data_IF_223021254364
#
_entry.id   IF_223021254364
#
_cell.length_a   1.000
_cell.length_b   1.000
_cell.length_c   1.000
_cell.angle_alpha   90.00
_cell.angle_beta   90.00
_cell.angle_gamma   90.00
#
_symmetry.space_group_name_H-M   'P 1'
#
loop_
_entity.id
_entity.type
_entity.pdbx_description
1 polymer ?
#
# COMPACT_ATOMS: atom_id res chain seq x y z
N UNK A 1 28.60 21.10 -46.58
CA UNK A 1 29.95 20.72 -46.97
C UNK A 1 29.72 19.33 -46.68
N UNK A 2 29.84 18.35 -48.27
CA UNK A 2 30.10 17.01 -48.82
C UNK A 2 29.52 16.21 -48.34
N UNK A 3 28.37 15.43 -48.89
CA UNK A 3 28.46 13.92 -50.21
C UNK A 3 28.81 12.95 -49.57
N UNK A 4 27.18 12.25 -49.73
CA UNK A 4 26.78 11.44 -50.33
C UNK A 4 27.78 10.49 -50.96
N UNK A 5 27.22 9.26 -50.99
CA UNK A 5 27.34 7.99 -52.02
C UNK A 5 26.60 7.01 -51.54
N UNK A 6 25.65 6.57 -52.63
CA UNK A 6 25.21 5.35 -53.01
C UNK A 6 26.27 4.30 -53.41
N UNK A 7 25.72 2.98 -53.31
CA UNK A 7 25.62 1.57 -54.49
C UNK A 7 25.37 1.00 -54.17
N UNK A 8 24.17 0.31 -54.33
CA UNK A 8 23.75 -0.18 -55.35
C UNK A 8 24.30 -1.12 -56.21
N UNK A 9 23.75 -2.88 -56.52
CA UNK A 9 23.25 -3.54 -57.68
C UNK A 9 23.14 -4.98 -57.60
N UNK A 10 21.52 -4.83 -58.01
CA UNK A 10 20.76 -5.94 -58.40
C UNK A 10 21.38 -6.96 -59.73
N UNK A 11 21.17 -8.62 -59.40
CA UNK A 11 21.17 -9.58 -60.58
C UNK A 11 19.90 -10.07 -60.31
N UNK A 12 18.60 -10.55 -60.93
CA UNK A 12 18.39 -11.23 -61.62
C UNK A 12 18.96 -12.57 -62.01
N UNK A 13 18.28 -13.60 -62.18
CA UNK A 13 16.76 -14.04 -63.06
C UNK A 13 17.00 -15.62 -63.15
N UNK A 14 15.53 -16.22 -62.68
CA UNK A 14 14.86 -17.67 -63.48
C UNK A 14 15.91 -18.63 -63.91
N UNK A 15 15.11 -20.11 -63.54
CA UNK A 15 14.85 -20.96 -64.63
C UNK A 15 15.01 -22.51 -63.88
N UNK A 16 14.51 -22.91 -64.04
CA UNK A 16 12.92 -23.41 -64.42
C UNK A 16 13.14 -25.33 -65.04
N UNK A 17 11.96 -25.79 -64.46
CA UNK A 17 11.61 -27.80 -64.61
C UNK A 17 12.21 -28.47 -63.78
N UNK A 18 11.27 -29.82 -63.66
CA UNK A 18 10.64 -30.55 -63.85
C UNK A 18 11.19 -31.82 -64.90
N UNK A 19 11.43 -33.37 -64.37
CA UNK A 19 10.25 -34.19 -63.61
C UNK A 19 10.66 -35.35 -64.16
N UNK A 20 9.90 -36.68 -63.22
CA UNK A 20 10.16 -37.98 -63.61
C UNK A 20 11.34 -38.92 -63.44
N UNK A 21 11.56 -39.67 -62.84
CA UNK A 21 10.40 -40.78 -62.39
C UNK A 21 10.98 -42.32 -62.36
N UNK A 22 10.10 -43.42 -61.37
CA UNK A 22 10.52 -44.88 -61.33
C UNK A 22 11.44 -45.57 -60.56
N UNK A 23 11.79 -46.62 -59.38
CA UNK A 23 10.59 -46.96 -58.70
C UNK A 23 11.66 -48.63 -58.98
N UNK A 24 10.95 -49.19 -58.16
CA UNK A 24 11.16 -50.54 -57.29
C UNK A 24 10.32 -51.44 -55.75
N UNK A 25 9.63 -52.16 -55.41
CA UNK A 25 8.92 -52.83 -54.46
C UNK A 25 10.35 -53.58 -53.94
N UNK A 26 10.21 -54.20 -52.42
CA UNK A 26 9.23 -54.13 -51.54
C UNK A 26 9.77 -54.27 -50.32
N UNK A 27 9.46 -54.21 -48.99
CA UNK A 27 8.74 -55.72 -48.20
C UNK A 27 8.22 -54.84 -46.80
N UNK A 28 7.24 -55.60 -46.50
CA UNK A 28 6.02 -55.66 -45.13
C UNK A 28 6.91 -54.90 -44.12
N UNK A 29 6.61 -54.61 -43.12
CA UNK A 29 7.11 -54.19 -42.01
C UNK A 29 5.80 -53.77 -40.91
N UNK A 30 5.35 -54.34 -39.98
CA UNK A 30 4.59 -53.52 -39.04
C UNK A 30 4.93 -53.45 -38.17
N UNK A 31 4.92 -51.53 -37.65
CA UNK A 31 5.41 -51.20 -36.69
C UNK A 31 4.51 -49.96 -36.12
N UNK A 32 3.91 -50.07 -35.17
CA UNK A 32 3.43 -48.97 -34.28
C UNK A 32 3.76 -47.01 -34.75
N UNK A 33 2.89 -46.54 -35.46
CA UNK A 33 3.21 -45.32 -35.40
C UNK A 33 2.40 -44.61 -34.45
N UNK A 34 3.23 -44.42 -33.40
CA UNK A 34 3.32 -43.36 -32.58
C UNK A 34 2.84 -41.83 -33.22
N UNK A 35 1.81 -41.05 -33.25
CA UNK A 35 1.82 -39.93 -33.46
C UNK A 35 2.71 -39.36 -32.92
N UNK A 36 3.13 -37.83 -33.86
CA UNK A 36 4.34 -37.21 -33.30
C UNK A 36 3.06 -36.29 -32.42
N UNK A 37 3.73 -36.02 -30.71
CA UNK A 37 3.28 -35.13 -29.84
C UNK A 37 3.38 -33.69 -30.63
N UNK A 38 2.35 -33.19 -30.99
CA UNK A 38 2.56 -31.89 -30.88
C UNK A 38 2.99 -30.87 -29.93
N UNK A 39 4.06 -30.25 -29.83
CA UNK A 39 4.85 -29.45 -28.55
C UNK A 39 3.35 -28.57 -28.46
N UNK A 40 3.17 -28.48 -26.94
CA UNK A 40 2.52 -27.64 -26.57
C UNK A 40 2.45 -26.21 -27.30
N UNK A 41 1.12 -25.72 -27.80
CA UNK A 41 2.01 -24.09 -28.10
C UNK A 41 2.68 -23.30 -27.01
N UNK A 42 3.60 -22.97 -27.26
CA UNK A 42 4.45 -21.69 -26.86
C UNK A 42 3.46 -20.47 -26.43
N UNK A 43 3.14 -20.61 -25.33
CA UNK A 43 2.17 -19.31 -24.49
C UNK A 43 2.61 -17.99 -24.63
N UNK A 44 2.66 -17.28 -25.41
CA UNK A 44 3.91 -16.13 -25.06
C UNK A 44 3.62 -15.90 -23.44
N UNK A 45 5.36 -15.06 -23.13
CA UNK A 45 5.17 -14.57 -21.83
C UNK A 45 4.70 -13.78 -21.59
N UNK A 46 4.00 -12.42 -22.66
CA UNK A 46 3.04 -11.82 -22.34
C UNK A 46 1.82 -12.27 -21.97
N UNK A 47 1.14 -13.35 -22.71
CA UNK A 47 -0.51 -13.86 -22.70
C UNK A 47 -0.22 -14.64 -20.85
N UNK A 48 1.02 -15.20 -20.50
CA UNK A 48 0.80 -15.46 -19.25
C UNK A 48 0.99 -14.60 -17.86
N UNK A 49 1.52 -13.34 -18.48
CA UNK A 49 1.65 -12.11 -17.28
C UNK A 49 0.10 -11.53 -17.30
N UNK A 50 -0.68 -10.97 -18.55
CA UNK A 50 -2.07 -11.51 -18.66
C UNK A 50 -2.93 -11.55 -17.28
N UNK A 51 -3.52 -13.26 -17.30
CA UNK A 51 -3.99 -14.14 -16.82
C UNK A 51 -4.00 -13.65 -15.66
N UNK A 52 -2.09 -13.40 -15.25
CA UNK A 52 -1.85 -13.67 -13.97
C UNK A 52 -2.13 -12.24 -13.15
N UNK A 53 -2.53 -11.55 -14.07
CA UNK A 53 -2.40 -9.25 -13.26
C UNK A 53 -3.93 -10.27 -13.34
N UNK A 54 -4.98 -10.93 -14.13
CA UNK A 54 -6.43 -11.01 -13.84
C UNK A 54 -6.73 -11.84 -12.76
N UNK A 55 -6.25 -13.22 -12.19
CA UNK A 55 -5.85 -13.74 -11.33
C UNK A 55 -5.89 -12.93 -10.26
N UNK A 56 -4.94 -12.10 -9.79
CA UNK A 56 -4.33 -11.40 -8.86
C UNK A 56 -5.32 -10.05 -8.58
N UNK A 57 -5.69 -9.76 -9.63
CA UNK A 57 -7.16 -8.66 -9.24
C UNK A 57 -8.61 -9.42 -8.83
N UNK A 58 -8.76 -10.80 -9.19
CA UNK A 58 -10.03 -11.04 -8.90
C UNK A 58 -10.65 -10.48 -7.44
N UNK A 59 -9.77 -11.21 -6.50
CA UNK A 59 -10.18 -10.42 -5.15
C UNK A 59 -10.25 -9.05 -4.78
N UNK A 60 -8.99 -8.20 -5.13
CA UNK A 60 -9.40 -6.83 -5.40
C UNK A 60 -10.79 -6.27 -5.90
N UNK A 61 -10.63 -6.60 -7.32
CA UNK A 61 -11.53 -5.99 -8.33
C UNK A 61 -13.35 -6.70 -7.44
N UNK A 62 -13.60 -7.68 -6.90
CA UNK A 62 -14.61 -8.16 -6.59
C UNK A 62 -14.61 -7.65 -5.38
N UNK A 63 -14.18 -7.51 -4.12
CA UNK A 63 -14.81 -6.85 -3.16
C UNK A 63 -14.21 -5.30 -3.06
N UNK A 64 -14.05 -4.73 -3.98
CA UNK A 64 -14.40 -3.27 -4.50
C UNK A 64 -15.76 -3.01 -5.08
N UNK A 65 -16.35 -3.88 -6.11
CA UNK A 65 -16.79 -3.87 -6.40
C UNK A 65 -18.66 -4.31 -5.50
N UNK A 66 -18.53 -5.33 -4.81
CA UNK A 66 -19.35 -5.69 -3.78
C UNK A 66 -19.61 -4.78 -3.01
N UNK A 67 -19.11 -3.20 -2.28
CA UNK A 67 -19.09 -2.48 -1.82
C UNK A 67 -19.67 -0.98 -2.64
N UNK A 68 -19.44 -1.43 -3.48
CA UNK A 68 -20.35 -0.05 -4.25
C UNK A 68 -21.88 -0.84 -4.83
N UNK A 69 -22.23 -2.01 -5.17
CA UNK A 69 -23.07 -2.80 -5.27
C UNK A 69 -24.28 -3.27 -4.18
N UNK A 70 -23.70 -3.30 -2.85
CA UNK A 70 -24.14 -3.71 -1.94
C UNK A 70 -24.52 -5.49 -1.93
N UNK A 71 -24.14 -6.28 -2.85
CA UNK A 71 -24.41 -7.51 -3.44
C UNK A 71 -23.48 -8.24 -3.81
N UNK A 72 -22.59 -9.26 -3.11
CA UNK A 72 -21.78 -10.06 -3.82
C UNK A 72 -22.06 -10.74 -5.15
N UNK A 73 -22.89 -11.37 -5.05
CA UNK A 73 -23.08 -12.00 -6.52
C UNK A 73 -23.05 -11.06 -7.82
N UNK A 74 -23.45 -9.94 -7.34
CA UNK A 74 -23.65 -8.78 -8.62
C UNK A 74 -22.35 -8.21 -8.82
N UNK A 75 -21.52 -8.13 -7.74
CA UNK A 75 -20.31 -7.73 -7.90
C UNK A 75 -19.44 -8.98 -8.56
N UNK A 76 -19.29 -10.34 -8.56
CA UNK A 76 -18.84 -10.94 -9.16
C UNK A 76 -18.99 -11.23 -10.61
N UNK A 77 -20.31 -10.67 -11.16
CA UNK A 77 -20.90 -10.74 -12.46
C UNK A 77 -20.35 -10.13 -13.03
N UNK A 78 -19.80 -8.32 -12.40
CA UNK A 78 -19.17 -7.34 -12.90
C UNK A 78 -18.01 -7.52 -13.18
N UNK A 79 -17.50 -8.27 -11.85
CA UNK A 79 -16.02 -8.28 -12.09
C UNK A 79 -15.82 -9.75 -13.53
N UNK A 80 -16.47 -10.98 -13.59
CA UNK A 80 -16.67 -11.56 -14.70
C UNK A 80 -16.88 -10.39 -16.22
N UNK A 81 -17.48 -9.37 -16.30
CA UNK A 81 -18.12 -8.67 -17.32
C UNK A 81 -16.76 -7.75 -17.83
N UNK A 82 -15.53 -7.28 -16.30
CA UNK A 82 -15.05 -6.72 -16.30
C UNK A 82 -13.35 -7.10 -17.37
N UNK A 83 -13.60 -8.47 -16.49
CA UNK A 83 -12.17 -9.70 -17.35
C UNK A 83 -12.56 -9.82 -19.00
N UNK A 84 -14.19 -10.41 -19.18
CA UNK A 84 -14.65 -10.27 -20.24
C UNK A 84 -14.16 -9.21 -21.33
N UNK A 85 -14.50 -8.07 -20.93
CA UNK A 85 -13.83 -7.19 -21.85
C UNK A 85 -12.71 -6.90 -21.78
N UNK A 86 -11.70 -7.23 -20.88
CA UNK A 86 -10.20 -6.80 -20.45
C UNK A 86 -10.01 -7.97 -21.94
N UNK A 87 -10.15 -9.13 -21.91
CA UNK A 87 -9.54 -10.11 -23.39
C UNK A 87 -10.11 -9.29 -24.37
N UNK A 88 -11.29 -9.13 -25.36
CA UNK A 88 -11.34 -8.18 -25.91
C UNK A 88 -11.09 -6.81 -26.47
N UNK A 89 -10.40 -6.58 -25.44
CA UNK A 89 -10.33 -4.67 -25.75
C UNK A 89 -9.44 -3.93 -25.12
N UNK A 90 -8.45 -4.75 -23.86
CA UNK A 90 -7.57 -3.90 -22.81
C UNK A 90 -6.50 -3.77 -24.03
N UNK A 91 -5.74 -2.70 -23.51
CA UNK A 91 -4.73 -2.19 -24.51
C UNK A 91 -3.73 -3.12 -24.62
N UNK A 92 -3.37 -3.72 -25.30
CA UNK A 92 -2.60 -4.95 -25.89
C UNK A 92 -0.99 -4.55 -25.47
N UNK A 93 -0.17 -5.39 -24.72
CA UNK A 93 1.20 -5.18 -24.61
C UNK A 93 1.50 -4.11 -22.86
N UNK A 94 0.17 -3.61 -22.28
CA UNK A 94 0.11 -2.36 -21.33
C UNK A 94 0.99 -2.85 -20.42
N UNK A 95 1.60 -2.24 -19.72
CA UNK A 95 2.30 -2.50 -18.31
C UNK A 95 1.07 -2.60 -17.29
N UNK A 96 2.02 -3.72 -16.29
CA UNK A 96 0.64 -4.22 -15.43
C UNK A 96 0.15 -3.00 -14.50
N UNK A 97 0.70 -1.77 -14.29
CA UNK A 97 -0.36 -0.32 -13.38
C UNK A 97 -1.21 -0.19 -14.48
N UNK A 98 -1.11 -0.07 -15.85
CA UNK A 98 -2.24 0.53 -16.48
C UNK A 98 -2.85 -0.15 -16.96
N UNK A 99 -2.53 -1.62 -16.79
CA UNK A 99 -4.09 -2.66 -16.83
C UNK A 99 -4.82 -2.84 -15.81
N UNK A 100 -4.23 -2.83 -14.44
CA UNK A 100 -4.44 -2.96 -13.32
C UNK A 100 -5.93 -1.89 -13.54
N UNK A 101 -5.23 0.11 -13.74
CA UNK A 101 -5.91 0.76 -13.93
C UNK A 101 -6.84 1.09 -14.91
N UNK A 102 -6.89 0.11 -15.87
CA UNK A 102 -7.88 -0.22 -16.58
C UNK A 102 -9.08 -0.91 -16.34
N UNK A 103 -9.03 -1.95 -15.17
CA UNK A 103 -9.53 -2.97 -15.24
C UNK A 103 -10.43 -2.58 -13.82
N UNK A 104 -9.68 -1.58 -13.27
CA UNK A 104 -10.20 -0.62 -11.73
C UNK A 104 -11.48 0.00 -12.27
N UNK A 105 -11.03 0.84 -13.62
CA UNK A 105 -12.17 1.81 -13.93
C UNK A 105 -13.39 1.10 -15.07
N UNK A 106 -12.90 0.07 -16.18
CA UNK A 106 -13.90 -0.49 -16.74
C UNK A 106 -15.00 -0.98 -15.20
N UNK A 107 -14.42 -1.88 -14.38
CA UNK A 107 -15.64 -2.27 -13.04
C UNK A 107 -16.13 -1.52 -12.70
N UNK A 108 -15.52 -0.29 -12.27
CA UNK A 108 -16.43 0.51 -11.92
C UNK A 108 -17.37 1.48 -12.68
N UNK A 109 -17.08 1.65 -13.96
CA UNK A 109 -18.19 1.92 -15.03
C UNK A 109 -19.97 1.21 -15.12
N UNK A 110 -19.30 -0.52 -14.94
CA UNK A 110 -20.16 -1.70 -14.99
C UNK A 110 -21.20 -1.38 -14.10
N UNK A 111 -20.12 -1.03 -12.67
CA UNK A 111 -21.12 -0.79 -11.71
C UNK A 111 -21.87 0.16 -11.20
N UNK A 112 -21.37 1.30 -11.77
CA UNK A 112 -21.95 2.66 -11.95
C UNK A 112 -23.82 2.36 -12.95
N UNK A 113 -23.31 1.25 -14.12
CA UNK A 113 -24.15 1.56 -15.18
C UNK A 113 -25.11 0.59 -14.40
N UNK A 114 -25.36 -0.70 -13.84
CA UNK A 114 -25.86 -1.07 -13.12
C UNK A 114 -26.31 -0.65 -11.78
N UNK A 115 -26.44 0.18 -11.41
CA UNK A 115 -26.82 0.69 -10.19
C UNK A 115 -28.28 1.86 -10.63
N UNK A 116 -27.36 2.45 -11.88
CA UNK A 116 -28.68 2.95 -12.82
C UNK A 116 -29.44 2.18 -13.38
N UNK A 117 -28.66 0.87 -13.73
CA UNK A 117 -30.25 0.55 -14.30
C UNK A 117 -31.23 0.03 -12.90
N UNK A 118 -30.46 -0.79 -12.07
CA UNK A 118 -31.47 -0.76 -10.83
C UNK A 118 -32.23 0.36 -10.11
N UNK A 119 -32.05 1.75 -10.39
CA UNK A 119 -32.57 2.87 -9.79
C UNK A 119 -33.84 2.69 -10.47
N UNK A 120 -33.94 2.42 -12.31
CA UNK A 120 -34.91 2.45 -13.19
C UNK A 120 -35.42 1.44 -13.31
N UNK A 121 -35.24 -0.07 -12.49
CA UNK A 121 -36.32 -1.71 -12.13
C UNK A 121 -37.05 -0.73 -10.99
N UNK A 122 -36.66 -0.37 -10.11
CA UNK A 122 -36.88 -0.10 -8.73
C UNK A 122 -37.95 0.92 -8.71
N UNK A 123 -38.32 1.61 -9.61
CA UNK A 123 -39.74 2.18 -9.83
C UNK A 123 -40.93 1.43 -10.30
N UNK A 124 -40.65 0.25 -10.22
CA UNK A 124 -41.84 -0.83 -10.48
C UNK A 124 -41.77 -1.69 -8.90
N UNK A 125 -42.79 -1.69 -7.87
CA UNK A 125 -42.48 -2.34 -7.10
C UNK A 125 -42.52 -3.79 -6.49
N UNK A 126 -41.70 -4.54 -5.89
CA UNK A 126 -41.56 -5.76 -5.39
C UNK A 126 -40.54 -5.63 -4.49
N UNK A 127 -41.51 -6.92 -3.10
CA UNK A 127 -41.49 -7.27 -2.12
C UNK A 127 -39.59 -7.58 -1.60
N UNK A 128 -39.35 -7.09 -0.67
CA UNK A 128 -39.12 -7.78 0.41
C UNK A 128 -37.87 -9.28 0.45
N UNK A 129 -36.52 -9.07 0.94
CA UNK A 129 -36.42 -9.77 2.12
C UNK A 129 -34.47 -11.01 1.55
N UNK A 130 -33.72 -10.46 1.92
CA UNK A 130 -32.50 -11.47 1.77
C UNK A 130 -31.25 -10.66 2.88
N UNK A 131 -31.20 -10.47 4.10
CA UNK A 131 -30.42 -9.67 4.72
C UNK A 131 -29.39 -10.78 5.39
N UNK A 132 -28.10 -10.57 5.38
CA UNK A 132 -26.91 -11.97 5.92
C UNK A 132 -26.67 -11.27 7.37
N UNK A 133 -26.38 -11.63 8.22
CA UNK A 133 -26.20 -11.63 9.07
C UNK A 133 -24.49 -11.40 9.57
N UNK A 134 -24.04 -10.71 8.84
CA UNK A 134 -22.30 -10.46 9.23
C UNK A 134 -22.19 -8.67 9.65
N UNK A 135 -21.59 -8.31 11.04
CA UNK A 135 -20.91 -7.25 10.97
C UNK A 135 -22.66 -5.91 11.03
N UNK A 136 -22.98 -6.14 12.54
CA UNK A 136 -23.78 -4.72 12.73
C UNK A 136 -22.14 -3.40 12.70
N UNK A 137 -22.77 -2.91 11.73
CA UNK A 137 -21.41 -1.32 11.75
C UNK A 137 -21.71 -1.16 13.32
N UNK A 138 -20.28 -0.84 13.60
CA UNK A 138 -20.26 0.13 14.99
C UNK A 138 -21.15 1.61 14.63
N UNK A 139 -21.99 2.08 15.50
CA UNK A 139 -22.96 3.12 15.10
C UNK A 139 -22.10 3.94 14.80
N UNK A 140 -20.80 4.02 15.56
CA UNK A 140 -20.22 5.26 14.94
C UNK A 140 -19.09 5.35 14.12
N UNK A 141 -18.85 4.06 13.89
CA UNK A 141 -17.75 3.76 12.74
C UNK A 141 -17.35 4.30 11.58
N UNK A 142 -16.17 4.19 11.03
CA UNK A 142 -15.82 4.36 9.58
C UNK A 142 -16.73 4.33 8.65
N UNK A 143 -17.45 3.34 8.79
CA UNK A 143 -18.52 2.36 7.72
C UNK A 143 -20.15 3.19 7.80
N UNK A 144 -20.22 3.89 9.38
CA UNK A 144 -21.46 4.38 9.42
C UNK A 144 -21.00 5.92 9.13
N UNK A 145 -20.08 6.94 9.25
CA UNK A 145 -19.26 7.80 8.68
C UNK A 145 -19.78 7.87 6.85
N UNK A 146 -18.75 6.82 6.23
CA UNK A 146 -18.77 6.29 5.02
C UNK A 146 -20.49 6.30 4.36
N UNK A 147 -21.22 6.05 5.09
CA UNK A 147 -22.20 5.49 4.72
C UNK A 147 -23.48 6.93 4.25
N UNK A 148 -23.52 7.80 5.13
CA UNK A 148 -23.69 9.41 4.91
C UNK A 148 -22.89 10.57 4.12
N UNK A 149 -21.44 9.78 3.55
CA UNK A 149 -21.36 11.06 2.51
C UNK A 149 -21.76 10.88 1.13
N UNK A 150 -21.37 11.47 0.57
CA UNK A 150 -22.40 11.75 -0.69
C UNK A 150 -21.84 10.60 -1.67
N UNK A 151 -22.07 10.20 -2.81
CA UNK A 151 -21.22 8.93 -3.35
C UNK A 151 -20.36 9.46 -4.08
N UNK A 152 -20.08 10.73 -4.30
CA UNK A 152 -18.60 11.24 -5.16
C UNK A 152 -17.53 10.97 -4.20
N UNK A 153 -17.74 11.40 -3.07
CA UNK A 153 -16.99 11.74 -1.40
C UNK A 153 -16.80 10.16 -1.20
N UNK A 154 -17.70 9.23 -0.89
CA UNK A 154 -17.33 8.15 -0.76
C UNK A 154 -16.41 7.34 -1.76
N UNK A 155 -16.52 7.54 -2.96
CA UNK A 155 -15.85 7.06 -3.99
C UNK A 155 -14.37 7.55 -3.87
N UNK A 156 -14.20 8.58 -3.74
CA UNK A 156 -12.84 9.50 -4.05
C UNK A 156 -11.94 8.88 -2.71
N UNK A 157 -13.11 8.74 -1.41
CA UNK A 157 -12.18 7.81 -0.58
C UNK A 157 -11.51 6.59 -0.50
N UNK A 158 -12.67 5.62 -1.10
CA UNK A 158 -12.22 4.79 -1.50
C UNK A 158 -10.96 4.50 -2.61
N UNK A 159 -11.22 5.12 -3.33
CA UNK A 159 -9.94 5.17 -4.24
C UNK A 159 -8.85 5.36 -3.77
N UNK A 160 -8.83 6.48 -2.87
CA UNK A 160 -7.17 6.78 -2.29
C UNK A 160 -6.73 5.54 -1.26
N UNK A 161 -7.61 5.47 -0.56
CA UNK A 161 -7.45 4.76 1.23
C UNK A 161 -7.89 3.83 1.14
N UNK A 162 -8.34 2.94 0.40
CA UNK A 162 -8.87 1.38 0.28
C UNK A 162 -7.95 0.95 -0.99
N UNK A 163 -7.92 1.46 -2.16
CA UNK A 163 -7.94 0.69 -3.45
C UNK A 163 -5.99 1.35 -3.51
N UNK A 164 -5.54 2.60 -2.79
CA UNK A 164 -4.35 3.15 -2.84
C UNK A 164 -3.40 3.84 -4.07
N UNK A 165 -4.53 4.42 -4.52
CA UNK A 165 -4.79 4.72 -5.63
C UNK A 165 -3.66 6.20 -5.43
N UNK A 166 -3.03 6.78 -6.33
CA UNK A 166 -2.12 8.28 -5.90
C UNK A 166 -3.90 9.23 -6.58
N UNK A 167 -3.30 10.07 -6.30
CA UNK A 167 -3.66 11.46 -6.69
C UNK A 167 -3.92 11.83 -7.85
N UNK A 168 -2.63 11.76 -9.15
CA UNK A 168 -2.55 10.85 -10.27
C UNK A 168 -3.44 10.14 -11.01
N UNK A 169 -3.57 9.31 -10.49
CA UNK A 169 -4.21 7.97 -10.96
C UNK A 169 -5.66 7.99 -10.52
N UNK A 170 -6.35 8.96 -9.58
CA UNK A 170 -7.38 9.22 -9.17
C UNK A 170 -7.94 10.62 -10.58
N UNK A 171 -7.11 11.38 -10.76
CA UNK A 171 -7.09 11.87 -11.91
C UNK A 171 -7.53 11.22 -13.12
N UNK A 172 -6.76 10.53 -13.46
CA UNK A 172 -6.80 9.65 -14.54
C UNK A 172 -7.93 8.83 -14.81
N UNK A 173 -8.62 8.21 -13.43
CA UNK A 173 -9.62 7.38 -13.35
C UNK A 173 -10.81 8.20 -13.59
N UNK A 174 -11.33 9.75 -13.15
CA UNK A 174 -11.95 10.22 -12.93
C UNK A 174 -12.35 11.42 -14.16
N UNK A 175 -11.33 11.41 -14.82
CA UNK A 175 -11.15 12.35 -16.25
C UNK A 175 -10.93 13.86 -15.27
N UNK A 176 -9.93 13.78 -14.73
CA UNK A 176 -9.55 15.73 -14.23
C UNK A 176 -8.39 15.47 -13.82
N UNK A 177 -7.76 16.70 -13.94
CA UNK A 177 -6.70 16.77 -13.12
C UNK A 177 -6.29 16.56 -11.57
N UNK A 178 -4.83 15.71 -11.79
CA UNK A 178 -4.14 15.84 -10.48
C UNK A 178 -4.61 17.06 -9.34
N UNK A 179 -4.73 17.65 -9.61
CA UNK A 179 -4.83 18.91 -8.50
C UNK A 179 -6.58 19.02 -8.50
N UNK A 180 -7.09 18.75 -8.96
CA UNK A 180 -8.56 18.65 -8.81
C UNK A 180 -9.08 17.06 -7.53
N UNK A 181 -8.50 16.20 -8.46
CA UNK A 181 -8.23 15.05 -7.43
C UNK A 181 -8.11 15.30 -6.03
N UNK A 182 -6.82 15.95 -5.72
CA UNK A 182 -6.23 16.49 -4.49
C UNK A 182 -6.94 17.01 -3.52
N UNK A 183 -7.90 18.45 -4.28
CA UNK A 183 -9.07 18.76 -3.82
C UNK A 183 -10.51 18.62 -3.46
N UNK A 184 -10.59 17.42 -4.16
CA UNK A 184 -11.74 16.30 -3.50
C UNK A 184 -11.73 15.17 -3.03
N UNK A 185 -10.19 15.03 -3.11
CA UNK A 185 -10.44 13.66 -1.95
C UNK A 185 -10.13 15.03 -0.46
N UNK A 186 -9.30 16.02 -0.48
CA UNK A 186 -9.04 16.67 0.67
C UNK A 186 -10.84 16.82 1.31
N UNK A 187 -11.70 17.67 0.50
CA UNK A 187 -12.95 17.88 1.03
C UNK A 187 -13.74 16.68 1.45
N UNK A 188 -13.51 15.08 0.42
CA UNK A 188 -14.10 14.24 1.15
C UNK A 188 -13.65 14.06 2.74
N UNK A 189 -12.60 13.71 2.94
CA UNK A 189 -12.01 13.45 3.99
C UNK A 189 -12.70 14.34 5.00
N UNK A 190 -12.31 15.89 4.95
CA UNK A 190 -13.50 16.79 5.75
C UNK A 190 -14.63 16.42 6.20
N UNK A 191 -15.62 16.54 5.05
CA UNK A 191 -16.95 16.01 5.10
C UNK A 191 -16.94 14.33 6.04
N UNK A 192 -15.92 13.49 5.88
CA UNK A 192 -15.83 12.32 6.41
C UNK A 192 -15.40 12.44 8.15
N UNK A 193 -14.80 13.49 8.44
CA UNK A 193 -14.20 14.03 9.65
C UNK A 193 -15.75 14.18 10.36
N UNK A 194 -15.96 15.45 9.62
CA UNK A 194 -17.65 16.10 10.20
C UNK A 194 -18.22 15.30 10.65
N UNK A 195 -18.90 13.87 9.49
CA UNK A 195 -19.89 13.22 9.75
C UNK A 195 -19.36 12.36 11.46
N UNK A 196 -17.71 12.11 11.24
CA UNK A 196 -17.55 11.04 12.50
C UNK A 196 -17.70 11.75 13.66
N UNK A 197 -17.41 12.90 13.66
CA UNK A 197 -17.25 13.77 14.45
C UNK A 197 -18.60 14.08 15.35
N UNK A 198 -19.60 14.29 14.59
CA UNK A 198 -20.98 14.00 15.00
C UNK A 198 -21.69 12.55 15.13
N UNK A 199 -21.38 11.66 14.80
CA UNK A 199 -21.54 10.15 15.61
C UNK A 199 -20.47 10.00 17.02
N UNK A 200 -18.96 10.79 17.13
CA UNK A 200 -18.69 10.38 18.29
C UNK A 200 -18.66 11.87 19.20
N UNK A 201 -19.59 12.61 19.10
CA UNK A 201 -20.57 13.40 20.19
C UNK A 201 -19.97 15.17 20.30
N UNK A 202 -19.23 15.25 19.30
CA UNK A 202 -18.77 16.83 19.25
C UNK A 202 -17.13 16.70 19.92
N UNK A 203 -16.76 15.70 19.84
CA UNK A 203 -15.04 15.64 20.39
C UNK A 203 -14.12 16.15 19.02
N UNK A 204 -13.60 17.58 19.32
CA UNK A 204 -13.09 17.88 18.45
C UNK A 204 -11.05 18.12 18.82
N UNK A 205 -10.62 16.75 19.32
CA UNK A 205 -9.51 16.24 19.60
C UNK A 205 -8.83 16.08 18.30
N UNK A 206 -7.55 15.51 17.61
CA UNK A 206 -7.18 15.22 16.71
C UNK A 206 -7.10 13.73 16.87
N UNK A 207 -7.66 12.96 15.92
CA UNK A 207 -7.67 11.41 16.23
C UNK A 207 -6.56 10.94 15.32
N UNK A 208 -5.72 10.34 16.53
CA UNK A 208 -4.19 9.08 16.00
C UNK A 208 -4.51 8.04 15.99
N UNK A 209 -4.67 7.54 15.13
CA UNK A 209 -4.49 6.23 14.53
C UNK A 209 -3.50 5.26 15.10
N UNK A 210 -3.53 4.32 15.73
CA UNK A 210 -2.33 3.43 16.74
C UNK A 210 -2.24 2.20 16.00
N UNK A 211 -1.23 1.90 15.09
CA UNK A 211 -0.93 0.67 14.62
C UNK A 211 0.00 -0.24 15.25
N UNK A 212 -0.24 -1.37 16.28
CA UNK A 212 0.94 -1.60 17.16
C UNK A 212 0.87 -3.45 16.70
N UNK A 213 2.29 -4.15 16.81
CA UNK A 213 2.27 -4.72 16.74
C UNK A 213 1.70 -6.26 18.07
N UNK A 214 2.53 -6.87 18.82
CA UNK A 214 2.38 -7.84 19.86
C UNK A 214 2.98 -6.86 21.24
N UNK A 215 2.84 -5.34 21.22
CA UNK A 215 3.02 -5.05 22.31
C UNK A 215 1.68 -4.50 22.46
N UNK A 216 1.83 -4.03 24.53
CA UNK A 216 0.51 -3.92 24.96
C UNK A 216 0.46 -2.09 24.38
N UNK A 217 -0.74 -1.87 24.06
CA UNK A 217 -1.31 -0.43 23.72
C UNK A 217 -1.24 0.29 24.71
N UNK A 218 -1.34 0.73 25.52
CA UNK A 218 -1.56 0.84 27.08
C UNK A 218 -0.74 1.93 27.43
N UNK A 219 1.11 2.05 27.02
CA UNK A 219 1.44 3.23 27.37
C UNK A 219 1.70 3.97 26.25
N UNK A 220 1.17 3.43 25.16
CA UNK A 220 1.34 4.20 23.90
C UNK A 220 0.06 5.42 23.99
N UNK A 221 -0.87 4.67 23.81
CA UNK A 221 -2.55 5.18 24.40
C UNK A 221 -2.36 6.45 25.36
N UNK A 222 -1.93 6.26 26.34
CA UNK A 222 -1.50 7.22 27.55
C UNK A 222 -0.82 8.45 27.36
N UNK A 223 0.36 8.02 26.67
CA UNK A 223 1.14 8.98 25.96
C UNK A 223 0.55 9.88 24.94
N UNK A 224 0.01 9.06 24.41
CA UNK A 224 -0.83 10.22 23.13
C UNK A 224 -2.09 10.81 23.76
N UNK A 225 -2.64 10.27 24.67
CA UNK A 225 -3.83 11.21 25.41
C UNK A 225 -3.10 12.33 25.96
N UNK A 226 -2.10 12.15 26.80
CA UNK A 226 -1.62 13.31 27.65
C UNK A 226 -1.31 14.61 26.22
N UNK A 227 -1.13 14.11 25.46
CA UNK A 227 -0.71 15.49 24.72
C UNK A 227 -2.13 15.87 23.53
N UNK A 228 -2.92 15.57 24.56
CA UNK A 228 -4.39 16.04 23.67
C UNK A 228 -4.89 15.14 22.39
N UNK A 229 -4.66 13.86 22.20
CA UNK A 229 -5.01 13.23 21.23
C UNK A 229 -6.24 12.27 21.73
N UNK A 230 -7.31 12.06 20.00
CA UNK A 230 -8.17 11.04 20.68
C UNK A 230 -7.30 9.67 19.91
N UNK A 231 -7.30 9.02 20.71
CA UNK A 231 -6.22 7.62 20.33
C UNK A 231 -7.18 6.54 19.33
N UNK A 232 -6.63 5.88 18.86
CA UNK A 232 -7.73 4.88 17.94
C UNK A 232 -6.71 3.45 17.79
N UNK A 233 -6.56 2.54 18.46
CA UNK A 233 -5.79 1.48 18.12
C UNK A 233 -6.75 0.95 17.52
N UNK A 234 -6.16 0.28 16.12
CA UNK A 234 -6.63 -0.70 15.57
C UNK A 234 -5.72 -2.71 15.35
N UNK A 235 -6.77 -3.08 15.54
CA UNK A 235 -6.67 -4.57 15.32
C UNK A 235 -7.01 -5.02 13.98
N UNK A 236 -5.64 -5.02 13.35
CA UNK A 236 -5.48 -5.53 12.03
C UNK A 236 -5.88 -5.58 10.90
N UNK A 237 -7.35 -5.47 10.75
CA UNK A 237 -8.13 -5.69 9.63
C UNK A 237 -8.67 -4.88 8.54
N UNK A 238 -8.29 -3.61 9.45
CA UNK A 238 -9.41 -2.17 8.32
C UNK A 238 -8.50 -1.25 8.12
N UNK A 239 -7.50 -1.02 8.49
CA UNK A 239 -6.89 0.40 8.24
C UNK A 239 -6.83 1.43 6.99
N UNK A 240 -7.39 0.83 5.80
CA UNK A 240 -8.01 1.94 5.19
C UNK A 240 -9.01 2.79 5.10
N UNK A 241 -9.94 2.60 5.34
CA UNK A 241 -11.19 3.53 5.42
C UNK A 241 -11.14 4.04 7.16
N UNK A 242 -10.07 3.90 7.73
CA UNK A 242 -10.11 4.09 9.26
C UNK A 242 -8.92 5.33 9.07
N UNK A 243 -8.03 5.42 8.41
CA UNK A 243 -7.09 6.72 7.78
C UNK A 243 -7.63 7.52 7.56
N UNK A 244 -9.18 7.38 6.77
CA UNK A 244 -9.69 8.71 6.13
C UNK A 244 -10.52 9.93 6.89
N UNK A 245 -10.54 9.37 8.43
CA UNK A 245 -11.10 9.99 9.98
C UNK A 245 -9.64 10.30 10.62
N UNK A 246 -8.71 9.76 10.26
CA UNK A 246 -7.61 10.05 10.94
C UNK A 246 -6.54 11.57 11.12
N UNK A 247 -6.34 12.30 11.85
CA UNK A 247 -5.43 13.19 11.55
C UNK A 247 -3.94 13.02 11.74
N UNK A 248 -3.57 11.97 12.58
CA UNK A 248 -2.27 11.56 12.14
C UNK A 248 -2.01 10.06 12.04
N UNK A 249 -1.07 9.28 12.19
CA UNK A 249 -0.93 7.61 11.64
C UNK A 249 0.55 7.64 12.85
N UNK A 250 0.12 6.29 14.12
CA UNK A 250 1.48 6.39 14.80
C UNK A 250 1.74 5.08 14.46
N UNK A 251 2.90 4.34 14.09
CA UNK A 251 3.29 2.74 14.15
C UNK A 251 4.20 2.63 15.12
N UNK A 252 3.67 1.67 16.32
CA UNK A 252 4.67 1.42 17.32
C UNK A 252 5.31 0.30 17.12
N UNK A 253 6.04 0.02 18.24
CA UNK A 253 6.96 -0.94 18.48
C UNK A 253 6.23 -2.44 18.07
N UNK A 254 7.04 -3.58 18.03
CA UNK A 254 6.81 -4.89 18.21
C UNK A 254 7.96 -5.46 18.77
N UNK A 255 7.51 -6.73 19.61
CA UNK A 255 8.51 -7.87 20.02
C UNK A 255 8.99 -8.47 19.28
N UNK A 256 8.02 -8.68 17.97
CA UNK A 256 8.47 -9.22 16.74
C UNK A 256 9.40 -8.40 15.89
N UNK A 257 10.51 -9.74 15.10
CA UNK A 257 11.31 -8.66 13.75
C UNK A 257 10.43 -8.38 12.61
N UNK A 258 11.24 -7.41 11.99
CA UNK A 258 10.54 -6.99 10.69
C UNK A 258 11.07 -8.74 9.42
N UNK A 259 9.94 -9.19 9.08
CA UNK A 259 10.22 -10.22 7.79
C UNK A 259 11.53 -9.42 7.40
N UNK A 260 12.62 -10.47 6.80
CA UNK A 260 13.48 -10.38 6.01
C UNK A 260 13.32 -10.40 4.80
N UNK A 261 12.60 -11.14 4.05
CA UNK A 261 11.74 -10.76 2.75
C UNK A 261 11.15 -9.37 2.35
N UNK A 262 10.85 -8.67 2.90
CA UNK A 262 10.33 -7.28 3.08
C UNK A 262 11.39 -6.56 2.54
N UNK A 263 13.08 -6.54 3.24
CA UNK A 263 13.62 -5.93 2.49
C UNK A 263 14.79 -7.06 1.37
N UNK A 264 14.30 -7.65 1.12
CA UNK A 264 15.12 -8.76 0.06
C UNK A 264 16.07 -9.71 0.84
N UNK A 265 16.53 -9.86 1.95
CA UNK A 265 17.25 -10.74 2.61
C UNK A 265 16.88 -12.04 3.38
N UNK A 266 17.66 -12.96 3.20
CA UNK A 266 17.28 -14.42 4.35
C UNK A 266 17.15 -14.05 5.76
N UNK A 267 16.27 -15.13 6.12
CA UNK A 267 16.51 -14.62 7.87
C UNK A 267 18.00 -15.35 8.31
N UNK A 268 18.49 -14.34 9.16
CA UNK A 268 19.68 -14.39 9.95
C UNK A 268 19.17 -15.59 11.37
N UNK A 269 20.38 -16.21 12.25
CA UNK A 269 20.16 -16.86 13.12
C UNK A 269 19.56 -16.36 14.21
N UNK A 270 19.34 -15.12 14.32
CA UNK A 270 19.13 -14.37 15.56
C UNK A 270 17.26 -13.79 15.49
N UNK A 271 16.79 -14.05 14.41
CA UNK A 271 15.60 -13.70 14.40
C UNK A 271 14.47 -14.22 15.28
N UNK A 272 13.80 -13.15 16.02
CA UNK A 272 12.68 -13.25 16.96
C UNK A 272 11.20 -13.42 16.57
N UNK A 273 11.27 -14.06 15.62
CA UNK A 273 9.95 -14.51 15.52
C UNK A 273 9.62 -13.48 14.22
N UNK A 274 8.70 -13.45 13.27
CA UNK A 274 7.95 -12.64 12.87
C UNK A 274 6.66 -12.93 11.76
N UNK A 275 5.84 -11.55 11.88
CA UNK A 275 4.53 -11.78 11.14
C UNK A 275 3.91 -10.86 9.81
N UNK A 276 4.76 -11.68 8.78
CA UNK A 276 4.66 -10.83 7.60
C UNK A 276 3.38 -10.60 6.94
N UNK A 277 2.25 -11.31 7.66
CA UNK A 277 0.56 -10.70 7.60
C UNK A 277 0.70 -9.53 7.57
N UNK A 278 1.24 -9.20 9.12
CA UNK A 278 1.33 -8.14 9.89
C UNK A 278 1.70 -7.00 9.19
N UNK A 279 2.98 -7.18 9.35
CA UNK A 279 3.95 -5.94 7.99
C UNK A 279 3.43 -5.66 6.89
N UNK A 280 3.01 -6.37 6.34
CA UNK A 280 1.85 -6.04 4.53
C UNK A 280 1.26 -5.18 4.65
N UNK A 281 0.45 -5.52 6.21
CA UNK A 281 -0.71 -4.73 6.35
C UNK A 281 -0.30 -3.27 6.42
N UNK A 282 0.75 -3.07 7.65
CA UNK A 282 0.97 -1.86 8.10
C UNK A 282 2.34 -1.25 7.01
N UNK A 283 2.86 -1.82 6.41
CA UNK A 283 3.57 -1.07 4.92
C UNK A 283 2.26 -0.59 4.49
N UNK A 284 1.20 -1.20 4.03
CA UNK A 284 0.23 -0.70 2.96
C UNK A 284 -0.46 0.55 4.09
N UNK A 285 -1.34 0.50 4.96
CA UNK A 285 -1.23 1.71 5.95
C UNK A 285 -0.64 2.90 5.97
N UNK A 286 0.69 2.89 5.77
CA UNK A 286 1.84 3.51 6.42
C UNK A 286 2.02 4.11 4.73
N UNK A 287 1.97 3.71 3.56
CA UNK A 287 2.05 4.02 2.14
C UNK A 287 0.79 4.59 2.02
N UNK A 288 -0.37 4.40 2.46
CA UNK A 288 -1.56 5.26 2.39
C UNK A 288 -1.65 6.53 2.86
N UNK A 289 -1.45 6.55 4.14
CA UNK A 289 -0.38 7.74 4.98
C UNK A 289 -0.01 8.54 4.14
N UNK A 290 1.15 8.24 4.20
CA UNK A 290 2.10 9.28 3.28
C UNK A 290 1.48 9.40 1.91
N UNK A 291 1.05 8.79 1.47
CA UNK A 291 0.49 9.52 -0.34
C UNK A 291 -0.56 10.94 0.52
N UNK A 292 -1.26 10.22 1.37
CA UNK A 292 -2.16 10.90 1.61
C UNK A 292 -1.47 12.48 2.40
N UNK A 293 -0.66 12.71 2.63
CA UNK A 293 0.53 13.72 3.26
C UNK A 293 -0.07 13.53 4.75
N UNK A 294 -0.53 12.66 5.69
CA UNK A 294 -0.75 12.69 6.91
C UNK A 294 0.23 11.88 7.72
N UNK A 295 0.45 13.49 8.34
CA UNK A 295 1.67 13.00 9.76
C UNK A 295 1.46 11.80 9.93
N UNK A 296 3.08 11.20 10.22
CA UNK A 296 3.21 9.77 10.49
C UNK A 296 4.41 9.93 11.44
N UNK A 297 3.85 9.11 12.38
CA UNK A 297 5.25 8.59 13.29
C UNK A 297 5.84 7.19 13.25
N UNK A 298 6.48 6.94 13.03
CA UNK A 298 7.39 5.96 12.81
C UNK A 298 7.99 5.29 14.44
N UNK A 299 7.93 4.47 15.57
CA UNK A 299 8.40 4.14 16.64
C UNK A 299 9.05 3.40 16.48
N UNK A 300 10.11 2.85 16.69
CA UNK A 300 11.02 0.93 17.02
C UNK A 300 10.48 0.39 15.84
N UNK A 301 9.72 -0.69 15.43
CA UNK A 301 9.38 -1.20 14.45
C UNK A 301 9.00 -0.32 13.35
N UNK A 302 8.34 0.92 13.62
CA UNK A 302 7.41 1.60 12.60
C UNK A 302 8.71 2.01 11.64
N UNK A 303 9.86 2.74 12.97
CA UNK A 303 10.67 3.75 11.72
C UNK A 303 11.63 2.45 10.90
N UNK A 304 11.70 1.43 11.34
CA UNK A 304 12.16 0.46 10.61
C UNK A 304 11.28 -0.04 9.09
N UNK A 305 9.82 -0.24 9.50
CA UNK A 305 9.01 0.04 8.15
C UNK A 305 8.96 0.92 7.11
N UNK A 306 9.20 1.82 7.71
CA UNK A 306 9.25 3.16 7.16
C UNK A 306 10.88 3.30 6.31
N UNK A 307 11.80 2.92 7.03
CA UNK A 307 13.31 2.74 5.97
C UNK A 307 12.73 1.92 4.65
N UNK A 308 12.38 0.34 5.21
CA UNK A 308 11.72 -0.72 4.50
C UNK A 308 10.77 -0.63 3.21
N UNK A 309 9.81 0.64 3.65
CA UNK A 309 8.96 0.91 2.54
C UNK A 309 9.53 1.84 1.61
N UNK A 310 10.75 2.19 2.09
CA UNK A 310 11.71 3.78 0.98
C UNK A 310 13.23 2.45 0.53
N UNK A 311 12.35 1.25 0.75
CA UNK A 311 13.84 0.30 -0.02
C UNK A 311 15.60 0.25 0.92
N UNK A 312 15.31 0.40 1.81
CA UNK A 312 16.14 0.14 2.99
C UNK A 312 16.05 -0.93 3.34
N UNK A 313 17.08 -1.39 4.18
CA UNK A 313 17.71 -2.56 4.41
C UNK A 313 17.87 -2.39 6.19
N UNK A 314 18.04 -3.84 7.11
CA UNK A 314 18.12 -3.57 8.59
C UNK A 314 19.43 -4.26 9.03
N UNK A 315 20.10 -4.17 9.93
CA UNK A 315 20.77 -4.87 10.32
C UNK A 315 20.09 -5.63 11.39
N UNK A 316 20.13 -7.09 10.97
CA UNK A 316 19.10 -8.18 11.77
C UNK A 316 19.18 -8.36 13.43
N UNK A 317 20.53 -8.33 13.44
CA UNK A 317 21.02 -8.44 14.92
C UNK A 317 22.17 -7.41 15.13
N UNK A 318 21.74 -6.76 15.88
CA UNK A 318 23.02 -5.30 16.33
C UNK A 318 24.73 -5.75 16.71
N UNK A 319 24.69 -6.75 18.18
CA UNK A 319 25.76 -7.28 18.16
C UNK A 319 26.85 -8.60 16.60
N UNK A 320 26.14 -8.85 15.95
CA UNK A 320 26.95 -9.25 14.80
C UNK A 320 27.03 -8.65 13.51
N UNK A 321 26.46 -7.15 13.93
CA UNK A 321 27.18 -5.88 12.62
C UNK A 321 27.91 -5.12 14.12
N UNK A 322 28.40 -5.63 14.86
CA UNK A 322 29.72 -4.77 15.95
C UNK A 322 29.09 -3.50 16.71
N UNK A 323 27.61 -3.36 16.70
CA UNK A 323 26.88 -2.65 17.82
C UNK A 323 26.86 -2.94 19.04
N UNK A 324 27.63 -2.69 20.06
CA UNK A 324 26.99 -2.53 21.82
C UNK A 324 25.97 -2.10 21.83
N UNK A 325 24.68 -2.13 21.34
CA UNK A 325 23.48 -1.83 21.68
C UNK A 325 22.24 -2.55 22.34
N UNK A 326 22.73 -4.02 22.99
CA UNK A 326 21.81 -4.59 23.32
C UNK A 326 21.02 -4.38 24.36
N UNK A 327 21.10 -3.49 25.06
CA UNK A 327 20.91 -3.46 26.57
C UNK A 327 20.20 -1.72 27.06
N UNK A 328 19.72 -1.29 26.06
CA UNK A 328 19.19 0.43 26.76
C UNK A 328 18.11 0.43 27.07
N UNK A 329 17.70 -0.70 28.46
CA UNK A 329 16.61 -0.44 29.11
C UNK A 329 16.77 1.17 29.96
N UNK A 330 18.08 1.53 29.85
CA UNK A 330 18.47 2.49 30.57
C UNK A 330 18.42 4.11 29.54
N UNK A 331 18.32 5.14 30.32
CA UNK A 331 18.49 6.63 29.26
C UNK A 331 19.87 6.33 28.71
N UNK A 332 19.49 6.86 27.31
CA UNK A 332 20.76 7.05 26.62
C UNK A 332 21.02 8.55 26.07
N UNK A 333 21.94 9.30 25.34
CA UNK A 333 21.93 10.15 24.75
C UNK A 333 21.83 9.72 23.06
N UNK A 334 21.27 10.94 22.86
CA UNK A 334 21.19 10.44 20.91
C UNK A 334 21.43 11.87 20.71
N UNK A 335 22.47 12.44 19.22
CA UNK A 335 22.85 13.26 18.65
C UNK A 335 21.92 13.60 17.92
N UNK A 336 20.95 14.79 17.56
CA UNK A 336 20.51 15.24 16.57
C UNK A 336 21.39 15.92 15.76
N UNK A 337 20.66 15.88 14.09
CA UNK A 337 21.41 16.57 13.28
C UNK A 337 20.62 18.33 12.65
N UNK A 338 21.53 19.24 12.56
CA UNK A 338 21.03 20.03 12.39
C UNK A 338 19.94 20.09 11.18
N UNK A 339 19.18 21.02 11.04
CA UNK A 339 18.16 21.20 9.90
C UNK A 339 17.14 20.42 9.89
N UNK A 340 17.39 19.67 10.94
CA UNK A 340 16.34 18.39 10.69
C UNK A 340 15.15 18.39 11.36
N UNK A 341 13.98 17.83 11.45
CA UNK A 341 12.44 17.93 12.31
C UNK A 341 13.07 17.18 13.43
N UNK A 342 13.40 15.90 14.03
CA UNK A 342 14.15 15.89 15.29
C UNK A 342 14.89 16.90 16.08
N UNK A 343 16.03 17.80 15.17
CA UNK A 343 16.78 19.06 16.23
C UNK A 343 15.62 19.90 16.43
N UNK A 344 14.76 20.10 15.48
CA UNK A 344 13.85 20.80 15.56
C UNK A 344 12.82 21.02 16.92
N UNK A 345 11.95 19.79 17.23
CA UNK A 345 11.65 19.37 18.29
C UNK A 345 12.40 18.79 19.53
N UNK A 346 13.50 18.39 19.66
CA UNK A 346 14.26 18.07 20.75
C UNK A 346 15.62 18.61 20.89
N UNK A 347 16.11 19.58 20.04
CA UNK A 347 16.94 20.14 20.54
C UNK A 347 18.44 19.15 20.55
N UNK A 348 19.60 19.46 20.63
CA UNK A 348 20.88 18.77 19.97
C UNK A 348 21.42 17.37 20.35
N UNK A 349 20.73 17.00 21.96
CA UNK A 349 20.81 15.96 22.61
C UNK A 349 20.46 15.64 23.40
N UNK A 350 18.99 15.28 23.36
CA UNK A 350 17.75 14.28 24.02
C UNK A 350 18.52 12.95 24.12
N UNK A 351 17.98 12.41 25.54
CA UNK A 351 18.17 11.42 26.63
C UNK A 351 16.71 10.52 26.14
N UNK A 352 16.59 9.35 25.50
CA UNK A 352 15.86 8.67 24.80
C UNK A 352 16.19 7.24 25.81
N UNK A 353 14.70 6.44 25.76
CA UNK A 353 15.01 4.99 26.06
C UNK A 353 14.40 4.12 24.57
N UNK A 354 15.91 3.17 24.57
CA UNK A 354 15.74 2.24 23.87
C UNK A 354 15.47 0.69 23.96
N UNK A 355 14.63 -0.36 23.04
CA UNK A 355 15.26 -1.15 23.56
C UNK A 355 14.64 -2.34 22.02
N UNK A 356 15.58 -2.40 21.58
CA UNK A 356 16.17 -2.60 20.41
C UNK A 356 17.21 -3.52 20.04
N UNK A 357 17.42 -5.18 19.11
CA UNK A 357 18.16 -6.00 18.56
C UNK A 357 18.25 -5.68 17.34
N UNK A 358 17.04 -4.81 16.02
CA UNK A 358 17.42 -4.75 14.99
C UNK A 358 17.13 -3.43 14.75
N UNK A 359 17.88 -2.70 13.70
CA UNK A 359 18.32 -0.91 12.98
C UNK A 359 18.17 -0.65 11.72
N UNK A 360 17.96 0.04 10.87
CA UNK A 360 18.55 0.62 9.97
C UNK A 360 20.15 0.07 9.48
N UNK A 361 20.19 -0.12 8.68
CA UNK A 361 21.32 -0.75 7.92
C UNK A 361 21.55 0.52 6.43
N UNK A 362 21.12 -0.12 6.04
CA UNK A 362 20.90 0.98 4.25
C UNK A 362 19.69 1.92 4.42
N UNK A 363 20.10 2.99 4.49
CA UNK A 363 19.41 4.02 4.71
C UNK A 363 18.17 4.26 2.99
N UNK A 364 16.84 4.10 3.47
CA UNK A 364 16.06 4.07 2.21
C UNK A 364 16.14 4.86 0.85
N UNK A 365 15.64 5.22 0.03
CA UNK A 365 15.89 6.30 -0.84
C UNK A 365 14.81 7.55 -0.72
N UNK A 366 15.73 8.68 -0.76
CA UNK A 366 14.77 9.93 -0.57
C UNK A 366 14.47 9.98 1.03
N UNK A 367 14.86 9.41 2.19
CA UNK A 367 14.84 9.56 3.54
C UNK A 367 16.51 9.89 3.60
N UNK A 368 16.46 10.93 5.16
CA UNK A 368 16.95 11.64 5.61
C UNK A 368 17.36 11.01 7.06
N UNK A 369 18.87 10.48 7.48
CA UNK A 369 19.29 10.66 8.59
C UNK A 369 19.19 11.90 9.54
N UNK A 370 18.21 11.76 10.61
CA UNK A 370 18.22 12.57 11.72
C UNK A 370 18.36 12.82 12.74
N UNK A 371 19.02 11.56 13.35
CA UNK A 371 19.56 11.07 14.66
C UNK A 371 20.79 9.75 14.60
N UNK A 372 21.58 10.15 15.03
CA UNK A 372 22.43 8.83 15.37
C UNK A 372 22.65 8.67 17.12
N UNK A 373 23.29 7.59 17.41
CA UNK A 373 23.78 7.07 18.81
C UNK A 373 25.75 7.73 18.51
N UNK A 374 26.34 7.51 19.60
CA UNK A 374 27.41 7.97 20.06
C UNK A 374 28.16 6.89 19.01
N UNK A 375 28.27 5.61 19.00
CA UNK A 375 28.06 4.32 18.14
C UNK A 375 28.03 4.63 16.56
N UNK A 376 27.53 5.35 15.93
CA UNK A 376 27.01 6.04 14.80
C UNK A 376 25.75 5.15 14.38
N UNK A 377 25.07 4.20 15.08
CA UNK A 377 23.58 3.84 14.92
C UNK A 377 22.68 4.84 14.51
N UNK A 378 21.73 4.68 13.24
CA UNK A 378 21.12 5.74 13.50
C UNK A 378 19.81 5.35 14.14
N UNK A 379 19.35 6.48 14.90
CA UNK A 379 18.43 7.29 15.45
C UNK A 379 17.08 7.01 15.20
N UNK A 380 17.07 8.01 14.04
CA UNK A 380 15.79 8.79 13.50
C UNK A 380 16.06 8.82 12.34
N UNK A 381 15.05 8.85 11.80
CA UNK A 381 15.13 9.13 9.83
C UNK A 381 13.48 10.08 9.59
N UNK A 382 13.87 10.78 9.09
CA UNK A 382 12.59 11.78 8.19
C UNK A 382 12.49 11.20 6.67
N UNK A 383 11.28 11.98 6.49
CA UNK A 383 10.38 11.80 4.99
C UNK A 383 10.73 13.24 4.64
N UNK A 384 12.05 13.53 3.62
CA UNK A 384 11.60 14.91 3.66
C UNK A 384 10.34 15.73 2.59
N UNK A 385 10.03 16.80 2.93
CA UNK A 385 9.22 17.78 2.20
C UNK A 385 7.76 16.99 2.45
N UNK A 386 7.68 16.22 3.42
CA UNK A 386 6.53 15.83 4.29
C UNK A 386 5.97 16.73 4.90
N UNK A 387 4.42 16.75 5.30
CA UNK A 387 4.08 17.81 6.73
C UNK A 387 4.67 17.34 8.08
N UNK A 388 4.58 15.73 8.22
CA UNK A 388 5.24 15.36 9.00
C UNK A 388 5.73 13.79 8.45
N UNK A 389 6.88 13.36 8.31
CA UNK A 389 6.91 12.14 8.61
C UNK A 389 8.82 11.94 8.95
N UNK A 390 7.83 10.82 10.33
CA UNK A 390 9.35 10.81 11.38
C UNK A 390 9.31 9.24 11.95
N UNK A 391 10.66 8.75 11.58
CA UNK A 391 10.84 7.32 12.52
C UNK A 391 11.69 7.55 13.33
N UNK A 392 11.31 7.60 14.81
CA UNK A 392 12.20 7.33 15.73
C UNK A 392 12.64 5.47 16.17
N UNK A 393 14.05 5.33 16.52
CA UNK A 393 14.23 4.10 16.71
C UNK A 393 14.08 3.66 18.52
N UNK A 394 13.94 4.33 19.39
CA UNK A 394 13.72 4.84 20.60
C UNK A 394 12.23 4.69 20.97
N UNK A 395 12.04 4.41 21.96
CA UNK A 395 10.37 4.55 22.91
C UNK A 395 10.14 5.73 23.46
N UNK A 396 9.76 6.72 22.55
CA UNK A 396 8.99 7.90 23.18
C UNK A 396 8.04 7.97 24.43
N UNK A 397 7.56 6.28 24.71
CA UNK A 397 6.13 6.74 25.35
C UNK A 397 6.68 6.04 26.54
N UNK A 398 7.90 5.97 26.84
CA UNK A 398 8.81 5.81 27.62
C UNK A 398 9.96 6.38 28.42
N UNK A 399 10.00 7.61 27.49
CA UNK A 399 10.95 8.50 28.00
C UNK A 399 10.49 9.44 29.37
N UNK A 400 11.18 9.80 30.30
CA UNK A 400 11.25 10.75 31.08
C UNK A 400 10.46 12.30 30.09
N UNK A 401 10.18 13.03 30.73
CA UNK A 401 9.85 14.35 30.27
C UNK A 401 10.64 15.13 29.62
N UNK A 402 10.30 15.69 28.23
CA UNK A 402 10.79 16.15 27.22
C UNK A 402 10.93 15.74 25.89
N UNK A 403 11.55 14.72 25.79
CA UNK A 403 11.44 13.94 24.36
C UNK A 403 10.69 13.28 24.03
N UNK A 404 9.55 12.32 25.20
CA UNK A 404 8.38 11.70 24.51
C UNK A 404 7.08 13.37 24.34
N UNK A 405 7.35 14.10 25.05
CA UNK A 405 6.08 15.10 24.85
C UNK A 405 6.47 15.82 23.92
N UNK A 406 7.48 16.40 23.65
CA UNK A 406 7.83 17.22 22.14
C UNK A 406 7.67 16.46 20.64
N UNK A 407 7.33 15.27 21.07
CA UNK A 407 7.23 14.68 19.68
C UNK A 407 5.60 14.17 19.54
N UNK A 408 4.68 14.14 20.68
CA UNK A 408 3.66 14.08 20.76
C UNK A 408 2.96 15.40 20.17
N UNK A 409 3.60 16.52 21.05
CA UNK A 409 2.71 17.47 20.34
C UNK A 409 2.99 17.91 19.15
N UNK A 410 4.39 18.00 18.31
CA UNK A 410 4.78 18.20 17.36
C UNK A 410 4.34 17.40 16.19
N UNK A 411 3.61 16.31 16.55
CA UNK A 411 2.77 15.00 15.55
C UNK A 411 1.26 15.95 15.68
N UNK A 412 0.87 16.06 16.56
CA UNK A 412 -0.61 16.81 17.05
C UNK A 412 -0.59 18.63 16.24
N UNK A 413 0.64 19.14 16.41
CA UNK A 413 0.18 20.29 15.63
C UNK A 413 0.37 20.28 14.04
N UNK A 414 1.33 18.98 13.96
CA UNK A 414 1.01 18.88 12.22
C UNK A 414 -0.40 18.14 11.79
N UNK A 415 -1.17 17.54 12.96
CA UNK A 415 -1.94 16.73 12.53
C UNK A 415 -3.43 17.99 12.13
N UNK A 416 -3.45 19.53 12.89
CA UNK A 416 -4.46 20.08 13.31
C UNK A 416 -3.68 21.12 11.70
#
# INVERSE_FOLDING_TARGET
>A
MVVVLQDDRRGQVAGGDRAEGAGHRAIVGSGDRRRPVRDPPVVSQDEMTFDTILTEQTVPLTRRLTRMVGDVQTAEDLCQETFARAVAGAPAGAPAPVLRAWLHRTGRNLALDELRRRRRRDHVPLHAELASPAAHPEPDGPRAALARLTPHQRLVLLLRFEAGLSLREIGDLLDIGEDAARKRVARARAAFADVHAALSGDDTRPTVLLLLGHEDPGPYEAWLRAAGARVRTLDGTRAGLDLAGADALVLGGSERDIHPALYGHPAGPHLLGTDLTRHLRDLAALRAALAADLPVLGVCSGAQLLNVLHGGDLHQHLPAAGFDHLDHREAHGVRTLHGTLTHRILGGAPEVVSEHHQAVQRLGRGLRVTSVADDGLVEALEVPGRRFALGVQWHPERCASGAGAGLAEALLQAAA
#
